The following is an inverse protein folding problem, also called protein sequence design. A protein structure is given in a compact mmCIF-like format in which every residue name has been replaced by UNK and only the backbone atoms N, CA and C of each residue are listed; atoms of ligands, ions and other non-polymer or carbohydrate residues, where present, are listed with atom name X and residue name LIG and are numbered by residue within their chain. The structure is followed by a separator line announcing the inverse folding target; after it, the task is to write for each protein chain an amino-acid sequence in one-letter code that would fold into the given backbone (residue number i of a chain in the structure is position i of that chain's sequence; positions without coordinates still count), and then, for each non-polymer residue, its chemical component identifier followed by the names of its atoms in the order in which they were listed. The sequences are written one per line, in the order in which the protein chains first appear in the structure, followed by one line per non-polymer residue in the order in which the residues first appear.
data_IF_601276550788
#
_entry.id   IF_601276550788
#
_cell.length_a   1.000
_cell.length_b   1.000
_cell.length_c   1.000
_cell.angle_alpha   90.00
_cell.angle_beta   90.00
_cell.angle_gamma   90.00
#
_symmetry.space_group_name_H-M   'P 1'
#
loop_
_entity.id
_entity.type
_entity.pdbx_description
1 polymer ?
#
# COMPACT_ATOMS: atom_id res chain seq x y z
N UNK A 1 -18.93 -66.33 31.97
CA UNK A 1 -19.76 -66.55 30.28
C UNK A 1 -19.16 -65.75 29.67
N UNK A 2 -17.73 -66.20 29.08
CA UNK A 2 -17.66 -67.29 27.82
C UNK A 2 -17.59 -66.48 26.68
N UNK A 3 -17.07 -66.12 25.30
CA UNK A 3 -15.80 -66.86 24.46
C UNK A 3 -15.38 -66.47 23.85
N UNK A 4 -14.09 -66.47 23.25
CA UNK A 4 -13.20 -66.22 22.90
C UNK A 4 -13.04 -65.41 20.79
N UNK A 5 -12.06 -64.92 20.76
CA UNK A 5 -11.84 -64.83 19.31
C UNK A 5 -10.79 -63.36 19.57
N UNK A 6 -9.32 -63.78 18.62
CA UNK A 6 -8.83 -64.40 18.22
C UNK A 6 -7.62 -63.44 17.45
N UNK A 7 -6.37 -63.99 17.39
CA UNK A 7 -5.01 -63.50 17.01
C UNK A 7 -4.99 -62.87 15.58
N UNK A 8 -4.81 -61.85 15.15
CA UNK A 8 -4.03 -61.84 13.97
C UNK A 8 -2.85 -60.54 14.34
N UNK A 9 -1.80 -60.88 13.96
CA UNK A 9 -0.25 -60.13 14.16
C UNK A 9 -0.43 -59.37 12.18
N UNK A 10 -0.11 -57.87 12.74
CA UNK A 10 -0.16 -57.22 11.79
C UNK A 10 1.12 -56.57 12.27
N UNK A 11 2.47 -56.71 12.10
CA UNK A 11 3.66 -56.11 11.93
C UNK A 11 3.24 -55.39 10.74
N UNK A 12 2.99 -54.46 10.69
CA UNK A 12 3.40 -52.84 9.72
C UNK A 12 4.62 -52.59 10.01
N UNK A 13 5.35 -53.05 9.41
CA UNK A 13 6.82 -52.59 9.15
C UNK A 13 6.97 -51.32 8.97
N UNK A 14 7.46 -50.68 10.08
CA UNK A 14 8.06 -49.29 9.70
C UNK A 14 9.05 -49.00 8.81
N UNK A 15 8.40 -48.88 7.62
CA UNK A 15 9.75 -48.53 6.70
C UNK A 15 10.37 -47.32 6.92
N UNK A 16 11.77 -47.94 8.02
CA UNK A 16 12.57 -46.99 7.72
C UNK A 16 12.76 -46.56 6.38
N UNK A 17 12.40 -45.46 5.90
CA UNK A 17 12.67 -44.78 4.72
C UNK A 17 14.31 -44.14 5.24
N UNK A 18 15.36 -44.54 4.32
CA UNK A 18 17.08 -44.32 4.50
C UNK A 18 17.00 -42.73 5.12
N UNK A 19 16.96 -42.04 5.85
CA UNK A 19 16.85 -40.76 6.81
C UNK A 19 18.34 -40.22 5.41
N UNK A 20 18.01 -39.73 4.20
CA UNK A 20 19.11 -39.00 3.54
C UNK A 20 19.13 -38.25 4.20
N UNK A 21 20.24 -38.09 4.79
CA UNK A 21 21.47 -36.69 5.36
C UNK A 21 21.27 -35.72 4.48
N UNK A 22 20.29 -34.71 4.66
CA UNK A 22 20.26 -33.66 3.70
C UNK A 22 21.25 -32.99 4.44
N UNK A 23 22.41 -32.43 3.69
CA UNK A 23 23.68 -32.20 3.55
C UNK A 23 23.53 -30.54 4.80
N UNK A 24 23.60 -30.21 5.65
CA UNK A 24 23.24 -29.00 6.28
C UNK A 24 23.41 -28.02 5.38
N UNK A 25 23.01 -26.74 5.09
CA UNK A 25 23.50 -26.00 4.32
C UNK A 25 24.00 -25.12 4.78
N UNK A 26 25.35 -24.52 3.99
CA UNK A 26 26.42 -23.77 4.93
C UNK A 26 25.88 -22.60 5.68
N UNK A 27 24.80 -22.05 5.52
CA UNK A 27 24.44 -21.45 6.31
C UNK A 27 23.43 -21.67 7.55
N UNK A 28 22.79 -22.85 7.14
CA UNK A 28 22.23 -23.42 8.52
C UNK A 28 23.24 -23.76 9.66
N UNK A 29 24.54 -23.91 9.44
CA UNK A 29 25.79 -24.47 10.22
C UNK A 29 26.16 -23.30 10.77
N UNK A 30 26.28 -21.93 9.63
CA UNK A 30 26.69 -20.63 10.44
C UNK A 30 26.06 -20.06 10.98
N UNK A 31 24.32 -20.34 11.01
CA UNK A 31 22.90 -19.43 12.20
C UNK A 31 23.55 -20.80 13.58
N UNK A 32 23.57 -22.31 13.10
CA UNK A 32 24.11 -22.89 14.31
C UNK A 32 25.46 -22.33 14.83
N UNK A 33 26.30 -21.98 14.77
CA UNK A 33 27.60 -21.55 15.00
C UNK A 33 27.45 -20.43 16.02
N UNK A 34 26.50 -19.54 15.21
CA UNK A 34 26.03 -17.73 16.16
C UNK A 34 25.28 -18.21 17.04
N UNK A 35 24.52 -19.49 17.23
CA UNK A 35 23.43 -19.44 18.27
C UNK A 35 22.06 -19.19 17.84
N UNK A 36 22.10 -18.83 16.77
CA UNK A 36 20.73 -18.54 15.69
C UNK A 36 19.90 -19.85 15.27
N UNK A 37 18.16 -20.26 15.48
CA UNK A 37 17.73 -21.07 14.94
C UNK A 37 17.32 -20.66 13.71
N UNK A 38 17.86 -21.74 12.55
CA UNK A 38 17.75 -21.52 11.33
C UNK A 38 16.01 -21.86 11.02
N UNK A 39 15.35 -22.32 11.71
CA UNK A 39 13.93 -22.01 11.29
C UNK A 39 13.36 -20.69 11.53
N UNK A 40 13.60 -19.58 12.43
CA UNK A 40 13.17 -18.62 12.74
C UNK A 40 14.08 -17.41 12.16
N UNK A 41 14.73 -17.56 11.35
CA UNK A 41 15.77 -16.48 10.73
C UNK A 41 14.98 -16.19 9.30
N UNK A 42 14.48 -16.90 8.87
CA UNK A 42 13.06 -16.26 7.79
C UNK A 42 11.82 -15.31 8.21
N UNK A 43 11.61 -15.74 9.29
CA UNK A 43 10.52 -14.91 10.39
C UNK A 43 11.09 -13.26 10.60
N UNK A 44 11.80 -13.93 11.26
CA UNK A 44 13.08 -12.54 11.98
C UNK A 44 13.37 -11.63 10.53
N UNK A 45 13.94 -11.95 9.44
CA UNK A 45 13.87 -11.19 8.33
C UNK A 45 12.83 -10.47 7.87
N UNK A 46 11.77 -11.30 7.65
CA UNK A 46 10.51 -10.83 7.35
C UNK A 46 9.84 -10.00 8.16
N UNK A 47 10.03 -10.31 9.18
CA UNK A 47 9.37 -9.04 10.20
C UNK A 47 10.06 -8.14 10.05
N UNK A 48 11.76 -8.14 10.17
CA UNK A 48 12.16 -6.75 9.90
C UNK A 48 11.92 -5.75 8.69
N UNK A 49 12.23 -6.92 7.37
CA UNK A 49 11.57 -5.70 6.10
C UNK A 49 9.97 -5.14 6.34
N UNK A 50 9.40 -5.42 6.97
CA UNK A 50 7.64 -5.50 6.68
C UNK A 50 7.57 -4.43 7.90
N UNK A 51 8.45 -3.98 8.92
CA UNK A 51 8.29 -3.03 10.08
C UNK A 51 8.95 -1.86 9.69
N UNK A 52 10.46 -2.45 8.93
CA UNK A 52 11.04 -1.05 8.20
C UNK A 52 10.37 -0.63 7.28
N UNK A 53 9.50 -1.69 6.19
CA UNK A 53 8.87 -0.69 5.21
C UNK A 53 7.98 0.14 5.92
N UNK A 54 7.15 -0.18 6.96
CA UNK A 54 6.09 0.47 7.36
C UNK A 54 6.42 1.63 8.61
N UNK A 55 7.46 1.72 8.76
CA UNK A 55 8.23 2.72 9.52
C UNK A 55 8.35 4.19 8.46
N UNK A 56 9.05 3.52 7.04
CA UNK A 56 9.29 4.48 6.02
C UNK A 56 7.96 5.33 5.45
N UNK A 57 7.32 4.10 5.46
CA UNK A 57 6.32 4.52 4.58
C UNK A 57 4.93 5.53 5.00
N UNK A 58 5.07 5.37 6.76
CA UNK A 58 4.11 6.53 6.95
C UNK A 58 4.68 7.76 6.97
N UNK A 59 5.49 7.92 7.03
CA UNK A 59 6.05 9.64 6.95
C UNK A 59 5.87 9.89 5.44
N UNK A 60 6.26 8.77 4.39
CA UNK A 60 6.01 9.49 2.93
C UNK A 60 4.33 9.40 2.70
N UNK A 61 3.46 8.94 3.33
CA UNK A 61 2.24 8.78 2.90
C UNK A 61 1.77 10.60 3.58
N UNK A 62 2.20 10.79 4.76
CA UNK A 62 1.26 11.92 5.18
C UNK A 62 2.10 13.08 4.35
N UNK A 63 3.04 13.08 3.94
CA UNK A 63 3.72 14.41 3.19
C UNK A 63 2.74 14.23 1.61
N UNK A 64 2.86 13.04 1.27
CA UNK A 64 2.33 13.09 -0.18
C UNK A 64 0.74 12.99 -0.05
N UNK A 65 0.01 12.75 1.36
CA UNK A 65 -1.59 13.27 1.22
C UNK A 65 -1.51 14.66 1.66
N UNK A 66 -0.39 15.09 1.95
CA UNK A 66 -0.58 16.86 2.11
C UNK A 66 -0.04 17.47 0.66
N UNK A 67 0.85 16.64 -0.16
CA UNK A 67 1.04 17.44 -1.31
C UNK A 67 -0.52 17.42 -2.72
N UNK A 68 -1.16 16.38 -2.19
CA UNK A 68 -2.23 16.19 -2.93
C UNK A 68 -3.02 17.03 -2.71
N UNK A 69 -3.08 18.04 -1.42
CA UNK A 69 -3.90 18.82 -1.11
C UNK A 69 -4.90 18.70 0.03
N UNK A 70 -4.60 17.30 0.88
CA UNK A 70 -5.54 16.79 1.97
C UNK A 70 -5.32 18.19 3.32
N UNK A 71 -6.61 18.27 3.48
CA UNK A 71 -6.66 18.95 4.89
C UNK A 71 -6.06 17.94 6.30
N UNK A 72 -5.03 18.42 6.94
CA UNK A 72 -4.94 17.91 8.11
C UNK A 72 -5.93 16.91 9.09
N UNK A 73 -7.05 17.53 9.19
CA UNK A 73 -8.40 17.02 9.71
C UNK A 73 -8.43 15.67 8.94
N UNK A 74 -8.33 15.83 7.18
CA UNK A 74 -8.91 14.39 6.37
C UNK A 74 -8.04 13.21 6.84
N UNK A 75 -6.91 13.78 6.98
CA UNK A 75 -5.77 12.79 6.94
C UNK A 75 -5.44 12.61 8.35
N UNK A 76 -5.95 12.94 9.21
CA UNK A 76 -6.36 12.67 10.84
C UNK A 76 -7.43 11.29 10.59
N UNK A 77 -8.32 11.84 9.98
CA UNK A 77 -9.75 10.70 9.66
C UNK A 77 -9.19 9.29 8.96
N UNK A 78 -8.18 9.76 8.11
CA UNK A 78 -7.66 8.39 7.29
C UNK A 78 -6.54 7.71 8.32
N UNK A 79 -5.88 8.22 8.91
CA UNK A 79 -4.86 7.67 9.61
C UNK A 79 -5.63 6.93 11.29
N UNK A 80 -6.87 7.42 11.63
CA UNK A 80 -8.51 6.79 12.35
C UNK A 80 -8.55 5.23 12.04
N UNK A 81 -8.03 4.56 10.82
CA UNK A 81 -8.35 3.30 10.40
C UNK A 81 -7.43 2.79 10.73
N UNK A 82 -6.60 3.09 11.11
CA UNK A 82 -4.75 2.54 11.28
C UNK A 82 -4.92 1.82 12.83
N UNK A 83 -5.59 2.28 13.65
CA UNK A 83 -5.53 1.86 15.35
C UNK A 83 -6.93 0.51 15.12
N UNK A 84 -8.16 0.94 14.15
CA UNK A 84 -9.40 -0.19 14.01
C UNK A 84 -8.78 -1.18 13.06
N UNK A 85 -8.26 -0.88 12.13
CA UNK A 85 -7.01 -2.36 11.33
C UNK A 85 -6.16 -2.97 12.19
N UNK A 86 -5.23 -2.59 13.01
CA UNK A 86 -4.66 -3.04 13.92
C UNK A 86 -5.09 -4.02 14.65
N UNK A 87 -6.07 -3.10 15.54
CA UNK A 87 -7.09 -4.01 16.51
C UNK A 87 -7.64 -5.64 16.05
N UNK A 88 -8.70 -5.27 15.20
CA UNK A 88 -8.95 -6.11 14.82
C UNK A 88 -8.55 -6.87 13.24
N UNK A 89 -7.75 -6.63 13.07
CA UNK A 89 -6.96 -7.93 12.37
C UNK A 89 -6.28 -8.72 12.70
N UNK A 90 -6.05 -8.97 14.51
CA UNK A 90 -5.40 -10.38 15.05
C UNK A 90 -6.75 -10.96 15.24
N UNK A 91 -8.24 -10.71 15.67
CA UNK A 91 -8.60 -11.79 15.68
C UNK A 91 -9.16 -12.30 14.34
N UNK A 92 -9.20 -11.46 13.52
CA UNK A 92 -9.66 -11.89 12.08
C UNK A 92 -8.89 -13.04 11.56
N UNK A 93 -7.77 -12.24 11.46
CA UNK A 93 -6.51 -13.42 10.65
C UNK A 93 -6.96 -14.82 11.69
N UNK A 94 -6.68 -14.77 13.06
CA UNK A 94 -6.73 -16.32 13.93
C UNK A 94 -7.98 -16.89 13.95
N UNK A 95 -9.20 -16.44 13.25
CA UNK A 95 -9.86 -17.08 13.31
C UNK A 95 -10.20 -18.19 11.70
N UNK A 96 -9.48 -16.88 10.83
CA UNK A 96 -9.35 -17.40 9.32
C UNK A 96 -8.28 -18.30 9.51
N UNK A 97 -6.96 -18.73 10.61
CA UNK A 97 -6.12 -19.20 10.23
C UNK A 97 -6.69 -20.45 10.97
N UNK A 98 -7.49 -20.73 12.09
CA UNK A 98 -8.68 -21.67 12.34
C UNK A 98 -9.50 -22.36 11.62
N UNK A 99 -9.99 -21.61 10.88
CA UNK A 99 -11.02 -22.24 9.94
C UNK A 99 -10.09 -22.89 8.86
N UNK A 100 -9.44 -22.35 8.42
CA UNK A 100 -8.28 -22.73 7.33
C UNK A 100 -7.95 -24.42 7.91
N UNK A 101 -7.40 -24.30 8.82
CA UNK A 101 -6.77 -25.07 9.46
C UNK A 101 -5.08 -25.56 9.17
N UNK A 102 -4.56 -24.25 7.85
CA UNK A 102 -3.61 -23.91 7.30
C UNK A 102 -3.31 -22.70 7.16
N UNK A 103 -1.96 -22.57 8.52
CA UNK A 103 -1.54 -21.01 8.43
C UNK A 103 -1.00 -20.63 6.79
N UNK A 104 -0.22 -21.01 5.95
CA UNK A 104 0.56 -20.93 4.88
C UNK A 104 -0.13 -20.16 3.88
N UNK A 105 -1.53 -20.80 2.96
CA UNK A 105 -2.38 -20.09 2.48
C UNK A 105 -2.78 -18.65 3.12
N UNK A 106 -2.94 -18.28 4.19
CA UNK A 106 -3.66 -17.06 4.79
C UNK A 106 -2.52 -16.04 4.74
N UNK A 107 -1.48 -16.72 5.25
CA UNK A 107 0.03 -15.48 4.93
C UNK A 107 0.21 -15.37 3.64
N UNK A 108 0.08 -16.25 3.00
CA UNK A 108 0.30 -15.71 1.43
C UNK A 108 -0.32 -14.87 1.06
N UNK A 109 -2.02 -15.54 1.02
CA UNK A 109 -3.00 -14.31 0.78
C UNK A 109 -2.71 -12.79 1.38
N UNK A 110 -2.23 -12.73 2.76
CA UNK A 110 -2.16 -11.40 3.15
C UNK A 110 -1.11 -11.05 2.40
N UNK A 111 0.22 -11.44 2.34
CA UNK A 111 1.12 -10.52 1.26
C UNK A 111 0.53 -10.36 0.13
N UNK A 112 0.01 -10.95 -0.45
CA UNK A 112 0.08 -10.79 -1.92
C UNK A 112 -1.25 -9.61 -1.50
N UNK A 113 -2.49 -9.58 -1.30
CA UNK A 113 -3.16 -8.16 -0.79
C UNK A 113 -2.57 -7.24 -0.51
N UNK A 114 -1.45 -7.16 0.50
CA UNK A 114 -0.32 -6.09 0.99
C UNK A 114 0.37 -5.05 -0.04
N UNK A 115 0.66 -6.23 -0.85
CA UNK A 115 1.67 -5.72 -1.82
C UNK A 115 0.78 -4.72 -3.18
N UNK A 116 -0.77 -5.74 -3.20
CA UNK A 116 -1.86 -4.90 -4.31
C UNK A 116 -1.89 -3.70 -3.69
N UNK A 117 -2.21 -3.45 -2.49
CA UNK A 117 -2.65 -2.18 -1.71
C UNK A 117 -1.48 -1.20 -2.07
N UNK A 118 -0.38 -1.77 -1.07
CA UNK A 118 0.75 -0.62 -1.73
C UNK A 118 1.00 -0.12 -2.50
N UNK A 119 1.20 -1.35 -3.87
CA UNK A 119 1.46 -1.07 -4.95
C UNK A 119 -0.15 -0.19 -5.63
N UNK A 120 -1.15 -0.27 -5.86
CA UNK A 120 -2.24 0.78 -5.66
C UNK A 120 -2.23 2.24 -5.29
N UNK A 121 -1.27 2.80 -4.60
CA UNK A 121 -0.88 3.70 -3.86
C UNK A 121 -0.28 4.70 -4.76
N UNK A 122 0.74 3.99 -6.04
CA UNK A 122 1.39 4.69 -7.04
C UNK A 122 0.15 5.14 -8.50
N UNK A 123 -0.87 4.51 -8.40
CA UNK A 123 -2.06 5.01 -9.21
C UNK A 123 -2.62 6.39 -8.96
N UNK A 124 -2.37 6.74 -7.22
CA UNK A 124 -2.94 8.04 -6.86
C UNK A 124 -1.91 9.44 -7.60
N UNK A 125 -2.74 10.36 -8.91
CA UNK A 125 -2.62 11.43 -9.31
C UNK A 125 -1.86 12.14 -8.08
N UNK A 126 -0.50 13.08 -8.30
CA UNK A 126 -0.19 13.97 -7.62
C UNK A 126 -1.04 15.26 -8.64
N UNK A 127 -1.40 15.81 -6.98
CA UNK A 127 -1.59 17.29 -7.61
C UNK A 127 -0.64 18.45 -7.48
N UNK A 128 -0.56 19.20 -8.19
CA UNK A 128 0.40 20.74 -8.08
C UNK A 128 0.05 21.19 -6.85
N UNK A 129 -1.36 21.61 -6.13
CA UNK A 129 -1.85 22.55 -5.52
C UNK A 129 -2.33 21.77 -4.24
N UNK A 130 -1.58 21.91 -3.14
CA UNK A 130 -1.87 21.31 -1.84
C UNK A 130 -2.93 22.74 -1.60
N UNK A 131 -4.51 22.11 -1.71
CA UNK A 131 -5.41 22.05 -0.54
C UNK A 131 -6.08 23.65 -0.76
N UNK A 132 -6.05 24.22 -1.83
CA UNK A 132 -6.45 25.48 -2.66
C UNK A 132 -7.40 25.16 -3.91
N UNK A 133 -8.09 24.94 -3.93
CA UNK A 133 -9.02 25.38 -5.22
C UNK A 133 -8.76 26.37 -6.13
N UNK A 134 -7.85 26.53 -7.15
CA UNK A 134 -7.08 27.65 -7.57
C UNK A 134 -8.91 28.78 -7.75
N UNK A 135 -8.52 29.67 -7.18
CA UNK A 135 -9.71 30.48 -7.40
C UNK A 135 -10.22 31.22 -8.51
N UNK A 136 -11.32 30.48 -8.84
CA UNK A 136 -11.65 31.10 -10.06
C UNK A 136 -12.38 31.74 -11.04
N UNK A 137 -12.26 33.35 -11.08
CA UNK A 137 -12.85 34.42 -11.34
C UNK A 137 -13.68 34.17 -12.68
N UNK A 138 -15.21 34.94 -12.45
CA UNK A 138 -15.98 34.63 -13.86
C UNK A 138 -15.97 35.75 -14.01
N UNK A 139 -15.27 36.20 -15.62
CA UNK A 139 -15.01 37.38 -16.00
C UNK A 139 -16.59 37.48 -17.05
N UNK A 140 -17.46 38.36 -17.14
CA UNK A 140 -17.99 38.78 -18.23
C UNK A 140 -17.93 39.95 -19.17
N UNK A 141 -17.70 39.38 -20.07
CA UNK A 141 -17.22 40.42 -21.50
C UNK A 141 -18.50 41.40 -21.58
N UNK A 142 -18.26 42.55 -21.33
CA UNK A 142 -19.53 43.72 -21.52
C UNK A 142 -20.10 43.77 -22.88
N UNK A 143 -19.52 44.00 -24.03
CA UNK A 143 -20.02 44.07 -25.28
C UNK A 143 -20.63 42.01 -26.00
N UNK A 144 -19.77 41.32 -25.55
CA UNK A 144 -19.90 40.56 -26.68
C UNK A 144 -20.91 39.30 -25.89
N UNK A 145 -21.00 39.45 -24.10
CA UNK A 145 -21.87 38.53 -22.84
C UNK A 145 -21.28 37.50 -22.54
N UNK A 146 -19.76 36.89 -23.42
CA UNK A 146 -19.33 36.06 -22.77
C UNK A 146 -18.69 35.72 -21.65
N UNK A 147 -18.43 34.64 -21.29
CA UNK A 147 -18.23 33.95 -19.73
C UNK A 147 -16.94 33.49 -20.21
N UNK A 148 -15.72 33.94 -19.03
CA UNK A 148 -14.73 33.44 -18.73
C UNK A 148 -13.95 33.09 -17.38
N UNK A 149 -13.10 32.17 -17.16
CA UNK A 149 -12.99 31.89 -16.10
C UNK A 149 -11.34 31.74 -16.18
N UNK A 150 -10.79 32.56 -15.36
CA UNK A 150 -9.36 32.84 -15.03
C UNK A 150 -9.25 32.00 -13.53
N UNK A 151 -7.83 31.17 -13.68
CA UNK A 151 -7.88 30.49 -12.34
C UNK A 151 -6.73 30.95 -11.97
N UNK A 152 -6.23 31.19 -10.57
CA UNK A 152 -5.26 31.84 -10.15
C UNK A 152 -4.38 30.12 -9.53
N UNK A 153 -2.72 30.37 -9.77
CA UNK A 153 -1.99 31.46 -9.91
C UNK A 153 -1.10 31.54 -10.93
N UNK A 154 -1.92 31.92 -11.94
CA UNK A 154 -1.27 32.17 -13.11
C UNK A 154 -1.12 33.67 -13.18
N UNK A 155 0.25 34.08 -13.04
CA UNK A 155 0.11 35.67 -12.71
C UNK A 155 0.16 36.75 -13.90
N UNK A 156 0.45 35.87 -15.30
CA UNK A 156 0.37 36.93 -16.78
C UNK A 156 -0.41 35.82 -17.63
N UNK A 157 -0.73 36.52 -18.16
CA UNK A 157 -1.50 35.92 -19.73
C UNK A 157 -0.12 36.84 -20.74
N UNK A 158 -0.21 35.92 -21.81
CA UNK A 158 0.19 36.72 -23.18
C UNK A 158 -0.87 36.45 -24.43
N UNK A 159 -1.51 37.52 -24.71
CA UNK A 159 -1.79 37.30 -25.66
C UNK A 159 -1.42 37.66 -27.46
N UNK A 160 -1.57 37.36 -28.56
CA UNK A 160 -0.51 37.70 -29.75
C UNK A 160 -1.27 38.94 -29.82
N UNK A 161 -0.35 39.81 -30.67
CA UNK A 161 -0.35 41.21 -30.98
C UNK A 161 -0.96 40.93 -32.23
N UNK A 162 -2.22 40.71 -32.66
CA UNK A 162 -3.17 41.33 -33.84
C UNK A 162 -3.49 42.09 -34.23
N UNK A 163 -3.15 42.98 -35.18
CA UNK A 163 -3.99 44.56 -35.67
C UNK A 163 -5.34 44.28 -35.73
N UNK A 164 -6.47 44.34 -35.06
CA UNK A 164 -7.91 44.66 -35.64
C UNK A 164 -9.08 43.84 -35.91
N UNK A 165 -9.29 43.16 -34.66
CA UNK A 165 -10.78 43.21 -34.48
C UNK A 165 -11.13 41.85 -33.54
N UNK A 166 -11.59 42.15 -32.05
CA UNK A 166 -11.93 40.81 -31.51
C UNK A 166 -11.15 39.33 -30.93
N UNK A 167 -10.08 40.37 -30.01
CA UNK A 167 -9.36 39.89 -29.18
C UNK A 167 -10.41 38.90 -28.87
N UNK A 168 -10.70 37.95 -28.87
CA UNK A 168 -11.23 36.77 -27.85
C UNK A 168 -9.84 35.90 -27.03
N UNK A 169 -10.47 36.49 -25.72
CA UNK A 169 -9.30 36.01 -24.31
C UNK A 169 -9.26 34.43 -24.36
N UNK A 170 -10.17 33.75 -24.78
CA UNK A 170 -9.89 32.43 -24.95
C UNK A 170 -8.84 32.21 -26.13
N UNK A 171 -8.16 33.12 -26.51
CA UNK A 171 -7.02 32.79 -27.62
C UNK A 171 -5.68 33.35 -26.91
N UNK A 172 -5.85 33.78 -25.87
CA UNK A 172 -4.52 34.14 -24.70
C UNK A 172 -4.22 33.26 -23.79
N UNK A 173 -2.98 32.93 -23.91
CA UNK A 173 -2.37 31.70 -23.04
C UNK A 173 -1.95 31.89 -21.71
N UNK A 174 -2.04 31.04 -20.73
CA UNK A 174 -2.16 31.40 -19.36
C UNK A 174 -0.79 30.52 -19.16
N UNK A 175 -0.07 31.97 -18.07
CA UNK A 175 1.33 31.62 -18.18
C UNK A 175 1.40 31.05 -16.03
N UNK A 176 1.20 29.93 -15.68
CA UNK A 176 0.94 29.55 -14.21
C UNK A 176 2.14 29.23 -14.20
N UNK A 177 2.60 29.87 -12.53
CA UNK A 177 3.63 29.24 -12.00
C UNK A 177 3.50 28.14 -11.53
N UNK A 178 3.61 26.82 -12.29
CA UNK A 178 4.03 25.31 -11.79
C UNK A 178 4.94 25.51 -10.92
N UNK A 179 4.96 25.19 -9.40
CA UNK A 179 6.34 25.57 -8.61
C UNK A 179 6.05 24.33 -7.86
#
# INVERSE_FOLDING_TARGET
MAIMGGEETATETIDMVPAEKVKPSQFGEFCRRNGINPNLIMLKITLFVMYGATSSLLPYLTIHMQSIGLTVEEIAIIYLALPFTTFLSPPITGFLVDKFGKYKPVVIMSLLLNALFHHSLLFIPQQEIPGIVPSAFVMRHPDTGDIEVWWSPCPSRECPEEPELDLAVSQCVDYCLLQ
#
